data_IF_627371907049
#
_entry.id   IF_627371907049
#
_cell.length_a   1.000
_cell.length_b   1.000
_cell.length_c   1.000
_cell.angle_alpha   90.00
_cell.angle_beta   90.00
_cell.angle_gamma   90.00
#
_symmetry.space_group_name_H-M   'P 1'
#
loop_
_entity.id
_entity.type
_entity.pdbx_description
1 polymer ?
#
# COMPACT_ATOMS: atom_id res chain seq x y z
N UNK A 1 -9.29 -25.33 25.20
CA UNK A 1 -8.31 -25.52 23.93
C UNK A 1 -8.57 -25.07 22.68
N UNK A 2 -7.76 -23.80 22.73
CA UNK A 2 -7.83 -23.10 21.23
C UNK A 2 -7.23 -24.26 19.77
N UNK A 3 -7.26 -24.68 18.69
CA UNK A 3 -7.06 -25.32 17.94
C UNK A 3 -5.87 -24.52 17.35
N UNK A 4 -4.59 -25.70 17.63
CA UNK A 4 -2.95 -25.07 17.12
C UNK A 4 -4.01 -25.62 15.78
N UNK A 5 -4.31 -24.45 14.67
CA UNK A 5 -3.83 -24.85 13.22
C UNK A 5 -2.20 -24.76 12.98
N UNK A 6 -1.26 -26.10 13.26
CA UNK A 6 -0.12 -26.28 12.61
C UNK A 6 0.04 -26.91 11.52
N UNK A 7 0.62 -26.75 10.68
CA UNK A 7 1.00 -27.20 9.29
C UNK A 7 0.40 -26.30 8.16
N UNK A 8 1.62 -25.70 7.54
CA UNK A 8 1.80 -24.95 6.88
C UNK A 8 1.31 -25.08 5.54
N UNK A 9 0.10 -25.53 4.63
CA UNK A 9 0.16 -25.53 3.65
C UNK A 9 -0.71 -24.45 2.95
N UNK A 10 -0.24 -24.09 2.10
CA UNK A 10 -1.11 -23.04 1.13
C UNK A 10 -2.53 -23.79 0.86
N UNK A 11 -3.41 -23.49 0.61
CA UNK A 11 -4.61 -24.21 0.70
C UNK A 11 -5.36 -24.20 -0.37
N UNK A 12 -5.44 -25.62 -1.38
CA UNK A 12 -5.88 -25.78 -2.37
C UNK A 12 -7.20 -25.14 -2.65
N UNK A 13 -7.66 -23.60 -2.58
CA UNK A 13 -8.87 -23.11 -2.78
C UNK A 13 -8.29 -21.88 -3.03
N UNK A 14 -8.83 -20.76 -4.04
CA UNK A 14 -9.21 -19.42 -3.94
C UNK A 14 -9.97 -18.55 -2.94
N UNK A 15 -10.55 -19.36 -2.14
CA UNK A 15 -11.61 -19.02 -1.29
C UNK A 15 -10.74 -17.72 -0.09
N UNK A 16 -11.12 -16.67 1.00
CA UNK A 16 -11.00 -16.22 1.31
C UNK A 16 -11.23 -17.40 2.96
N UNK A 17 -10.92 -17.36 3.52
CA UNK A 17 -10.95 -18.29 4.94
C UNK A 17 -10.98 -17.58 6.11
N UNK A 18 -12.40 -17.42 7.09
CA UNK A 18 -12.76 -17.32 7.73
C UNK A 18 -12.07 -18.63 9.29
N UNK A 19 -11.35 -18.90 9.74
CA UNK A 19 -11.10 -19.62 10.79
C UNK A 19 -11.68 -19.29 12.20
N UNK A 20 -12.74 -18.89 12.35
CA UNK A 20 -13.70 -18.66 13.03
C UNK A 20 -15.29 -19.65 13.29
N UNK A 21 -15.28 -20.33 14.34
CA UNK A 21 -16.86 -20.98 14.54
C UNK A 21 -17.75 -20.44 14.50
N UNK A 22 -17.88 -19.02 15.55
CA UNK A 22 -18.51 -17.99 15.51
C UNK A 22 -19.53 -16.92 14.75
N UNK A 23 -18.36 -17.30 13.74
CA UNK A 23 -19.08 -16.52 11.97
C UNK A 23 -19.98 -17.46 11.13
N UNK A 24 -20.88 -17.33 11.24
CA UNK A 24 -21.72 -18.50 10.27
C UNK A 24 -22.53 -17.17 9.29
N UNK A 25 -22.39 -18.30 7.84
CA UNK A 25 -23.72 -17.19 7.38
C UNK A 25 -25.19 -16.37 8.40
N UNK A 26 -25.39 -17.03 8.95
CA UNK A 26 -26.42 -16.38 9.64
C UNK A 26 -26.49 -15.45 10.75
N UNK A 27 -24.51 -15.27 11.03
CA UNK A 27 -24.66 -13.88 12.10
C UNK A 27 -25.14 -12.93 11.64
N UNK A 28 -25.00 -11.80 12.36
CA UNK A 28 -25.78 -10.40 12.15
C UNK A 28 -24.10 -9.87 12.43
N UNK A 29 -23.15 -8.85 11.33
CA UNK A 29 -22.01 -8.55 12.05
C UNK A 29 -21.85 -7.35 11.95
N UNK A 30 -21.26 -6.24 12.37
CA UNK A 30 -21.29 -5.18 12.36
C UNK A 30 -19.69 -5.11 12.21
N UNK A 31 -19.24 -4.44 11.19
CA UNK A 31 -17.81 -3.72 10.88
C UNK A 31 -17.29 -2.71 11.49
N UNK A 32 -17.39 -2.57 13.22
CA UNK A 32 -17.72 -1.17 14.04
C UNK A 32 -16.35 -0.17 13.64
N UNK A 33 -15.07 -0.63 13.33
CA UNK A 33 -14.21 0.26 12.46
C UNK A 33 -14.43 0.89 11.02
N UNK A 34 -14.84 0.19 10.38
CA UNK A 34 -15.60 0.68 8.95
C UNK A 34 -16.98 1.59 9.44
N UNK A 35 -17.46 1.35 9.97
CA UNK A 35 -18.82 1.75 10.19
C UNK A 35 -19.92 0.95 9.47
N UNK A 36 -19.69 -0.59 9.05
CA UNK A 36 -20.38 -1.10 7.92
C UNK A 36 -21.07 -2.37 8.55
N UNK A 37 -21.96 -2.77 8.31
CA UNK A 37 -22.69 -3.47 8.46
C UNK A 37 -23.69 -4.71 7.59
N UNK A 38 -23.28 -6.04 7.83
CA UNK A 38 -23.29 -7.32 7.20
C UNK A 38 -24.32 -7.18 6.39
N UNK A 39 -25.95 -6.73 7.29
CA UNK A 39 -27.39 -7.22 6.56
C UNK A 39 -27.62 -5.55 6.19
N UNK A 40 -27.27 -4.51 6.16
CA UNK A 40 -27.73 -3.44 5.97
C UNK A 40 -26.91 -2.40 4.53
N UNK A 41 -25.68 -2.74 4.42
CA UNK A 41 -25.03 -2.26 3.18
C UNK A 41 -25.12 -2.71 2.41
N UNK A 42 -25.28 -4.00 1.84
CA UNK A 42 -25.31 -4.79 0.75
C UNK A 42 -23.84 -4.88 0.17
N UNK A 43 -23.19 -5.81 1.13
CA UNK A 43 -21.73 -6.14 1.08
C UNK A 43 -21.76 -7.00 -0.71
N UNK A 44 -22.35 -7.77 -0.45
CA UNK A 44 -21.79 -9.06 -1.85
C UNK A 44 -22.25 -7.85 -3.11
N UNK A 45 -23.12 -7.54 -3.25
CA UNK A 45 -23.52 -5.95 -4.59
C UNK A 45 -21.94 -5.60 -4.42
N UNK A 46 -21.72 -4.56 -3.53
CA UNK A 46 -20.60 -3.78 -3.43
C UNK A 46 -19.34 -4.11 -3.36
N UNK A 47 -19.02 -5.12 -3.40
CA UNK A 47 -17.72 -5.84 -2.57
C UNK A 47 -17.48 -7.30 -3.72
N UNK A 48 -17.80 -7.90 -3.96
CA UNK A 48 -17.68 -9.19 -4.87
C UNK A 48 -16.68 -9.32 -5.91
N UNK A 49 -16.88 -7.87 -6.65
CA UNK A 49 -15.47 -7.73 -7.67
C UNK A 49 -14.45 -7.36 -7.33
N UNK A 50 -13.92 -7.48 -5.92
CA UNK A 50 -12.35 -7.04 -5.73
C UNK A 50 -11.27 -7.98 -5.81
N UNK A 51 -10.12 -7.55 -5.85
CA UNK A 51 -8.96 -8.12 -6.73
C UNK A 51 -7.65 -8.02 -6.04
N UNK A 52 -8.14 -6.79 -5.60
CA UNK A 52 -7.02 -5.75 -4.98
C UNK A 52 -7.15 -5.19 -3.60
N UNK A 53 -6.40 -5.21 -2.60
CA UNK A 53 -6.39 -4.25 -1.45
C UNK A 53 -4.53 -4.16 -1.59
N UNK A 54 -5.02 -2.48 -1.40
CA UNK A 54 -4.03 -1.56 -1.75
C UNK A 54 -4.19 -0.78 0.14
N UNK A 55 -3.53 -0.88 1.11
CA UNK A 55 -3.23 -0.22 2.40
C UNK A 55 -1.95 0.20 2.46
N UNK A 56 -2.19 1.29 3.65
CA UNK A 56 -1.42 1.95 3.88
C UNK A 56 -1.48 3.04 5.39
N UNK A 57 -0.56 3.71 5.81
CA UNK A 57 -0.78 4.26 7.46
C UNK A 57 -1.44 5.43 7.24
N UNK A 58 -1.54 6.36 6.51
CA UNK A 58 -2.26 7.67 6.15
C UNK A 58 -3.55 7.54 5.22
N UNK A 59 -4.76 7.63 5.94
CA UNK A 59 -6.03 8.06 5.49
C UNK A 59 -5.89 9.03 3.87
N UNK A 60 -5.20 10.06 4.13
CA UNK A 60 -4.49 11.18 3.16
C UNK A 60 -4.25 10.56 2.59
N UNK A 61 -3.23 10.00 1.81
CA UNK A 61 -2.43 9.38 1.62
C UNK A 61 -2.97 7.87 0.34
N UNK A 62 -3.90 7.17 1.08
CA UNK A 62 -5.09 6.25 0.21
C UNK A 62 -5.89 6.97 -0.13
N UNK A 63 -6.53 7.18 0.41
CA UNK A 63 -7.49 8.77 -0.74
C UNK A 63 -6.83 9.66 -1.92
N UNK A 64 -5.70 9.89 -1.88
CA UNK A 64 -5.09 10.43 -2.38
C UNK A 64 -4.66 9.61 -3.89
N UNK A 65 -4.38 8.07 -3.44
CA UNK A 65 -4.03 7.32 -4.40
C UNK A 65 -5.00 6.43 -5.06
N UNK A 66 -6.31 6.27 -4.56
CA UNK A 66 -7.41 5.96 -5.38
C UNK A 66 -8.16 6.79 -5.75
N UNK A 67 -7.89 8.09 -5.54
CA UNK A 67 -8.16 9.78 -6.93
C UNK A 67 -6.96 9.57 -8.07
N UNK A 68 -5.85 9.26 -7.86
CA UNK A 68 -4.81 9.45 -9.05
C UNK A 68 -5.28 7.96 -10.11
N UNK A 69 -5.69 6.56 -9.02
CA UNK A 69 -5.95 5.31 -10.01
C UNK A 69 -7.00 5.36 -10.42
N UNK A 70 -7.98 6.31 -9.81
CA UNK A 70 -9.26 6.28 -10.74
C UNK A 70 -9.56 7.10 -12.21
N UNK A 71 -8.70 7.88 -12.01
CA UNK A 71 -8.12 9.24 -12.96
C UNK A 71 -7.42 8.58 -14.20
N UNK A 72 -6.72 7.58 -13.62
CA UNK A 72 -5.80 6.93 -15.06
C UNK A 72 -6.55 5.93 -15.74
N UNK A 73 -7.56 5.58 -14.98
CA UNK A 73 -8.85 4.62 -15.26
C UNK A 73 -9.95 4.81 -15.52
N UNK A 74 -10.51 6.34 -15.86
CA UNK A 74 -11.72 7.21 -16.18
C UNK A 74 -12.64 6.49 -15.28
N UNK A 75 -12.57 6.25 -13.51
CA UNK A 75 -13.45 5.66 -12.64
C UNK A 75 -13.63 6.97 -12.32
N UNK A 76 -15.34 6.66 -11.60
CA UNK A 76 -15.77 8.17 -11.06
C UNK A 76 -15.01 8.51 -9.74
N UNK A 77 -15.03 9.96 -9.28
CA UNK A 77 -14.09 10.26 -8.46
C UNK A 77 -14.21 9.68 -7.39
N UNK A 78 -13.69 8.66 -6.12
CA UNK A 78 -13.93 8.03 -5.32
C UNK A 78 -14.42 8.66 -4.24
N UNK A 79 -15.36 7.97 -3.78
CA UNK A 79 -16.14 8.50 -2.32
C UNK A 79 -15.44 7.59 -1.40
N UNK A 80 -15.51 8.14 -0.05
CA UNK A 80 -14.82 7.17 1.51
C UNK A 80 -16.27 6.04 1.49
N UNK A 81 -16.21 5.24 1.72
CA UNK A 81 -17.54 3.69 2.42
C UNK A 81 -17.62 3.84 3.49
N UNK A 82 -16.44 4.32 4.21
CA UNK A 82 -16.38 4.32 5.77
C UNK A 82 -17.40 5.13 6.27
N UNK A 83 -17.98 4.98 7.30
CA UNK A 83 -18.68 5.51 8.13
C UNK A 83 -18.22 5.92 9.51
N UNK A 84 -17.28 5.73 9.59
CA UNK A 84 -16.38 5.89 10.64
C UNK A 84 -14.81 6.75 10.32
N UNK A 85 -14.40 7.62 11.40
CA UNK A 85 -13.38 8.42 11.37
C UNK A 85 -11.92 7.58 11.68
N UNK A 86 -12.35 6.52 11.90
CA UNK A 86 -10.93 5.64 12.57
C UNK A 86 -9.88 5.07 11.28
N UNK A 87 -10.94 4.26 10.19
CA UNK A 87 -10.32 4.27 8.87
C UNK A 87 -11.02 4.72 7.95
N UNK A 88 -10.61 5.24 6.99
CA UNK A 88 -11.25 5.55 5.03
C UNK A 88 -11.02 3.97 4.39
N UNK A 89 -11.95 4.22 3.38
CA UNK A 89 -12.37 2.67 2.56
C UNK A 89 -12.81 3.39 1.29
N UNK A 90 -12.19 3.79 0.39
CA UNK A 90 -12.69 3.91 -0.88
C UNK A 90 -12.55 2.69 -1.92
N UNK A 91 -13.36 2.69 -3.04
CA UNK A 91 -12.88 1.64 -3.71
C UNK A 91 -12.75 2.40 -5.68
N UNK A 92 -11.76 1.68 -6.30
CA UNK A 92 -11.87 2.05 -7.56
C UNK A 92 -12.02 0.89 -8.72
N UNK A 93 -13.03 0.20 -9.20
CA UNK A 93 -13.00 -0.75 -10.26
C UNK A 93 -12.85 -1.83 -9.27
N UNK A 94 -12.18 -2.31 -9.49
CA UNK A 94 -12.02 -3.93 -8.84
C UNK A 94 -10.66 -3.52 -7.53
N UNK A 95 -10.16 -2.73 -7.11
CA UNK A 95 -9.34 -2.05 -5.93
C UNK A 95 -9.86 -1.41 -5.29
N UNK A 96 -9.45 -1.76 -3.81
CA UNK A 96 -10.08 -0.85 -2.46
C UNK A 96 -8.51 -0.32 -1.77
N UNK A 97 -8.72 0.47 -1.61
CA UNK A 97 -7.83 1.59 -0.77
C UNK A 97 -7.90 1.95 0.54
N UNK A 98 -7.50 1.44 1.49
CA UNK A 98 -7.86 1.20 2.97
C UNK A 98 -6.37 1.98 3.58
N UNK A 99 -6.98 2.86 4.71
CA UNK A 99 -5.83 3.22 5.88
C UNK A 99 -6.12 2.00 6.97
N UNK A 100 -4.95 1.85 7.90
CA UNK A 100 -4.73 1.00 8.77
C UNK A 100 -3.71 1.71 9.95
N UNK A 101 -3.51 3.05 10.08
CA UNK A 101 -3.04 4.13 11.12
C UNK A 101 -1.47 3.55 11.36
N UNK A 102 -0.91 3.45 12.74
CA UNK A 102 0.47 3.18 12.99
C UNK A 102 0.22 1.51 14.01
N UNK A 103 1.36 1.18 13.45
CA UNK A 103 1.78 -0.47 14.99
C UNK A 103 0.89 -1.29 14.42
N UNK A 104 0.90 -2.79 14.21
CA UNK A 104 0.88 -4.04 14.08
C UNK A 104 -0.67 -4.17 15.04
N UNK A 105 -1.05 -3.70 16.42
CA UNK A 105 -2.33 -3.47 16.80
C UNK A 105 -3.67 -2.79 15.74
N UNK A 106 -3.04 -1.46 15.61
CA UNK A 106 -4.12 -0.96 14.61
C UNK A 106 -4.02 -1.33 13.12
N UNK A 107 -2.93 -1.92 12.27
CA UNK A 107 -3.22 -3.05 11.53
C UNK A 107 -3.74 -4.41 11.85
N UNK A 108 -3.97 -4.46 13.10
CA UNK A 108 -4.86 -6.21 13.03
C UNK A 108 -5.89 -5.78 12.93
N UNK A 109 -6.52 -4.66 13.35
CA UNK A 109 -8.17 -4.12 13.36
C UNK A 109 -8.48 -4.27 12.33
N UNK A 110 -7.68 -3.19 11.14
CA UNK A 110 -8.18 -3.14 9.69
C UNK A 110 -8.26 -4.60 9.38
N UNK A 111 -7.45 -5.67 9.15
CA UNK A 111 -6.93 -6.24 8.88
C UNK A 111 -8.48 -7.27 8.74
N UNK A 112 -8.86 -7.39 10.37
CA UNK A 112 -9.93 -8.40 10.75
C UNK A 112 -11.38 -8.07 9.89
N UNK A 113 -11.68 -6.78 9.83
CA UNK A 113 -12.67 -6.20 9.57
C UNK A 113 -12.63 -6.70 7.94
N UNK A 114 -11.55 -5.95 7.27
CA UNK A 114 -11.64 -6.57 5.90
C UNK A 114 -11.64 -7.61 5.14
N UNK A 115 -10.80 -8.40 6.24
CA UNK A 115 -11.26 -10.29 5.74
C UNK A 115 -12.22 -10.65 5.60
N UNK A 116 -13.05 -10.27 7.10
CA UNK A 116 -14.97 -10.59 6.84
C UNK A 116 -15.60 -9.80 6.18
N UNK A 117 -15.31 -8.03 5.39
CA UNK A 117 -15.91 -7.59 4.47
C UNK A 117 -15.52 -8.29 3.43
N UNK A 118 -14.44 -9.02 3.08
CA UNK A 118 -14.33 -9.54 1.37
C UNK A 118 -14.84 -11.13 1.53
N UNK A 119 -14.93 -11.78 2.57
CA UNK A 119 -15.63 -13.10 2.92
C UNK A 119 -16.92 -12.95 2.69
N UNK A 120 -17.71 -12.12 3.31
CA UNK A 120 -19.21 -12.34 3.14
C UNK A 120 -19.06 -11.45 1.53
N UNK A 121 -18.75 -10.77 0.96
CA UNK A 121 -18.84 -10.64 -0.58
C UNK A 121 -18.53 -11.57 -1.21
N UNK A 122 -18.01 -12.53 -1.14
CA UNK A 122 -17.65 -13.93 -1.60
C UNK A 122 -16.73 -13.88 -2.76
N UNK A 123 -15.73 -12.58 -2.65
CA UNK A 123 -14.32 -12.72 -3.55
C UNK A 123 -13.48 -13.78 -2.94
N UNK A 124 -13.07 -14.11 -4.41
CA UNK A 124 -12.31 -15.23 -4.89
C UNK A 124 -10.73 -14.98 -5.30
N UNK A 125 -9.76 -15.07 -4.78
CA UNK A 125 -8.14 -14.92 -5.66
C UNK A 125 -7.94 -13.53 -5.05
N UNK A 126 -7.77 -12.94 -4.15
CA UNK A 126 -7.52 -11.47 -3.81
C UNK A 126 -6.33 -11.66 -3.55
N UNK A 127 -5.46 -10.33 -3.66
CA UNK A 127 -3.86 -9.83 -2.94
C UNK A 127 -4.15 -8.49 -2.17
N UNK A 128 -3.32 -8.66 -1.49
CA UNK A 128 -3.40 -7.73 -0.48
C UNK A 128 -1.68 -6.97 -0.51
N UNK A 129 -1.34 -5.81 -1.06
CA UNK A 129 -0.54 -5.00 -1.12
C UNK A 129 -0.55 -3.75 -0.23
N UNK A 130 0.80 -3.59 0.63
CA UNK A 130 0.55 -3.13 1.78
C UNK A 130 1.77 -1.91 1.04
N UNK A 131 1.49 -0.66 1.12
CA UNK A 131 1.80 0.97 0.53
C UNK A 131 3.08 1.44 1.80
N UNK A 132 4.20 1.32 2.11
CA UNK A 132 4.55 1.65 3.38
C UNK A 132 5.78 2.74 3.15
N UNK A 133 6.03 3.31 4.17
CA UNK A 133 7.24 4.42 4.42
C UNK A 133 7.67 3.66 5.48
N UNK A 134 9.44 3.68 5.18
CA UNK A 134 10.22 2.68 5.65
C UNK A 134 11.60 3.57 6.10
N UNK A 135 12.54 3.18 7.30
CA UNK A 135 13.75 3.50 7.37
C UNK A 135 14.88 2.58 6.54
N UNK A 136 15.89 2.82 5.43
CA UNK A 136 16.48 2.09 4.52
C UNK A 136 17.59 1.60 5.54
N UNK A 137 18.46 0.28 5.51
CA UNK A 137 19.36 0.35 6.44
C UNK A 137 20.95 -0.35 5.08
N UNK A 138 21.50 0.79 4.89
CA UNK A 138 22.57 1.11 3.64
C UNK A 138 21.79 1.01 2.57
N UNK A 139 20.54 1.20 2.56
CA UNK A 139 20.11 2.07 0.81
C UNK A 139 19.96 3.49 0.97
N UNK A 140 19.89 4.04 -0.26
CA UNK A 140 19.35 5.01 -0.54
C UNK A 140 18.48 5.73 -0.64
N UNK A 141 17.79 6.98 0.03
CA UNK A 141 16.56 7.78 0.18
C UNK A 141 15.75 7.37 -1.44
N UNK A 142 14.28 7.11 -0.94
CA UNK A 142 13.50 7.14 -2.06
C UNK A 142 13.76 5.63 -3.00
N UNK A 143 14.68 4.71 -2.53
CA UNK A 143 14.60 3.29 -2.99
C UNK A 143 13.29 2.41 -2.49
N UNK A 144 12.48 2.04 -3.24
CA UNK A 144 11.46 1.05 -2.76
C UNK A 144 12.23 -0.43 -1.93
N UNK A 145 11.54 -0.62 -1.02
CA UNK A 145 11.74 -2.28 -0.76
C UNK A 145 10.50 -3.06 -1.11
N UNK A 146 10.98 -4.20 -1.72
CA UNK A 146 9.47 -5.24 -1.80
C UNK A 146 10.10 -6.25 -1.13
N UNK A 147 9.58 -6.38 0.09
CA UNK A 147 9.69 -7.45 0.97
C UNK A 147 10.07 -8.83 0.94
N UNK A 148 11.04 -9.29 1.16
CA UNK A 148 10.87 -10.89 1.09
C UNK A 148 11.26 -11.80 2.37
N UNK A 149 10.32 -11.14 3.33
CA UNK A 149 10.28 -11.94 4.32
C UNK A 149 10.01 -10.24 5.48
N UNK A 150 9.28 -10.74 6.99
CA UNK A 150 9.00 -10.14 7.95
C UNK A 150 10.03 -10.35 9.17
N UNK A 151 10.56 -10.13 9.52
CA UNK A 151 11.05 -10.11 11.21
C UNK A 151 10.49 -9.24 11.62
N UNK A 152 10.43 -9.78 13.51
CA UNK A 152 9.96 -9.40 14.56
C UNK A 152 11.40 -8.75 15.54
N UNK A 153 10.87 -8.00 16.47
CA UNK A 153 12.07 -7.55 17.52
C UNK A 153 12.92 -9.17 18.00
N UNK A 154 12.12 -10.11 18.25
CA UNK A 154 13.22 -11.23 18.51
C UNK A 154 14.09 -12.13 17.22
N UNK A 155 14.54 -11.19 15.96
CA UNK A 155 14.71 -11.17 14.60
C UNK A 155 14.02 -12.90 14.00
N UNK A 156 12.87 -12.98 14.45
CA UNK A 156 12.33 -14.36 13.57
C UNK A 156 11.19 -13.88 12.71
N UNK A 157 11.00 -14.73 11.78
CA UNK A 157 10.08 -14.57 10.76
C UNK A 157 8.35 -14.63 11.64
N UNK A 158 8.30 -14.19 12.52
CA UNK A 158 6.89 -14.42 13.55
C UNK A 158 6.17 -13.81 13.64
N UNK A 159 4.55 -13.24 14.02
CA UNK A 159 4.20 -12.21 14.44
C UNK A 159 3.77 -13.27 15.42
N UNK A 160 3.74 -12.45 16.92
CA UNK A 160 4.00 -12.71 18.24
C UNK A 160 2.15 -11.78 18.60
N UNK A 161 1.33 -12.85 19.41
CA UNK A 161 -0.01 -12.64 20.15
C UNK A 161 0.09 -12.77 21.30
N UNK A 162 -0.57 -12.55 22.01
CA UNK A 162 -0.64 -13.02 23.36
C UNK A 162 -2.20 -12.80 23.75
N UNK A 163 -2.54 -14.39 23.74
CA UNK A 163 -3.88 -15.04 23.39
C UNK A 163 -4.75 -15.46 25.02
N UNK A 164 -5.47 -14.88 25.50
CA UNK A 164 -5.57 -15.14 27.14
C UNK A 164 -4.28 -15.85 27.81
N UNK A 165 -3.69 -14.69 27.69
CA UNK A 165 -2.24 -14.45 28.75
C UNK A 165 -1.11 -15.61 28.27
N UNK A 166 -1.21 -16.50 26.62
CA UNK A 166 -0.36 -17.37 26.08
C UNK A 166 0.21 -16.06 25.03
N UNK A 167 1.64 -16.72 24.79
CA UNK A 167 2.19 -16.23 23.54
C UNK A 167 1.68 -17.10 22.53
N UNK A 168 1.09 -16.89 21.32
CA UNK A 168 1.14 -17.60 19.84
C UNK A 168 1.91 -16.77 18.82
N UNK A 169 2.78 -17.82 18.39
CA UNK A 169 3.33 -17.28 17.32
C UNK A 169 2.69 -17.95 15.95
N UNK A 170 3.25 -17.37 15.23
CA UNK A 170 2.87 -17.65 13.53
C UNK A 170 3.33 -16.89 12.30
N UNK A 171 3.80 -17.68 11.78
CA UNK A 171 4.45 -17.53 10.79
C UNK A 171 4.15 -16.18 9.67
N UNK A 172 5.44 -15.44 9.45
CA UNK A 172 5.09 -14.24 8.55
C UNK A 172 5.91 -14.83 7.28
N UNK A 173 4.53 -14.94 6.40
CA UNK A 173 4.87 -15.34 4.62
C UNK A 173 4.41 -14.20 3.54
N UNK A 174 5.15 -14.03 3.14
CA UNK A 174 5.13 -13.39 1.41
C UNK A 174 4.62 -14.00 0.49
N UNK A 175 3.96 -13.30 -0.48
CA UNK A 175 3.43 -14.71 -1.75
C UNK A 175 4.55 -14.24 -2.68
N UNK A 176 5.95 -15.38 -2.91
CA UNK A 176 7.13 -15.06 -3.52
C UNK A 176 6.55 -14.62 -5.09
N UNK A 177 5.10 -15.24 -5.48
CA UNK A 177 5.16 -14.75 -6.92
C UNK A 177 4.49 -13.63 -7.29
N UNK A 178 3.74 -13.09 -6.38
CA UNK A 178 3.22 -11.36 -6.02
C UNK A 178 4.80 -10.51 -6.10
N UNK A 179 5.22 -11.03 -5.39
CA UNK A 179 7.03 -10.30 -4.86
C UNK A 179 7.84 -10.23 -6.52
N UNK A 180 7.85 -11.25 -7.23
CA UNK A 180 8.37 -11.39 -8.50
C UNK A 180 7.71 -10.92 -9.31
N UNK A 181 6.30 -10.63 -9.61
CA UNK A 181 5.68 -9.55 -10.26
C UNK A 181 5.93 -8.11 -9.58
N UNK A 182 5.94 -7.65 -8.65
CA UNK A 182 6.10 -6.42 -8.45
C UNK A 182 7.80 -6.02 -8.30
N UNK A 183 8.73 -7.15 -8.69
CA UNK A 183 9.97 -6.21 -8.58
C UNK A 183 9.82 -6.38 -10.57
N UNK A 184 9.38 -6.63 -10.99
CA UNK A 184 9.64 -7.18 -12.54
C UNK A 184 9.00 -5.89 -12.64
N UNK A 185 7.34 -5.80 -12.38
CA UNK A 185 6.78 -4.15 -12.53
C UNK A 185 7.63 -3.20 -12.31
N UNK A 186 8.43 -2.88 -11.05
CA UNK A 186 9.18 -1.85 -10.49
C UNK A 186 10.18 -1.72 -11.58
N UNK A 187 11.19 -2.61 -12.03
CA UNK A 187 12.13 -2.67 -13.20
C UNK A 187 11.31 -2.23 -14.82
N UNK A 188 10.63 -2.35 -14.99
CA UNK A 188 9.84 -2.01 -16.18
C UNK A 188 9.54 -0.25 -16.27
N UNK A 189 9.36 0.02 -15.28
CA UNK A 189 8.59 1.43 -14.88
C UNK A 189 10.15 2.39 -14.05
N UNK A 190 11.38 1.54 -13.94
CA UNK A 190 12.33 2.13 -14.14
C UNK A 190 12.60 3.16 -12.23
N UNK A 191 11.49 2.61 -11.65
CA UNK A 191 11.38 2.73 -9.97
C UNK A 191 12.60 2.31 -9.29
N UNK A 192 13.34 3.01 -8.72
CA UNK A 192 14.57 2.61 -7.60
C UNK A 192 14.39 1.35 -6.64
N UNK A 193 14.29 0.13 -6.66
CA UNK A 193 13.87 -0.97 -6.05
C UNK A 193 14.76 -2.03 -5.17
N UNK A 194 14.69 -2.60 -4.40
CA UNK A 194 15.39 -3.49 -3.85
C UNK A 194 14.50 -4.78 -3.42
N UNK A 195 15.19 -5.79 -3.38
CA UNK A 195 14.35 -6.96 -2.53
C UNK A 195 15.63 -6.93 -1.05
N UNK A 196 14.84 -7.37 -0.05
CA UNK A 196 15.46 -7.99 1.43
C UNK A 196 14.71 -8.21 2.26
N UNK A 197 14.76 -8.64 3.26
CA UNK A 197 14.20 -8.78 4.50
C UNK A 197 13.84 -6.87 5.79
N UNK A 198 12.24 -7.08 5.69
CA UNK A 198 12.29 -5.91 6.63
C UNK A 198 12.28 -6.81 8.40
N UNK A 199 12.40 -5.44 8.79
CA UNK A 199 12.60 -5.84 10.56
C UNK A 199 11.19 -4.89 11.06
N UNK A 200 10.12 -5.11 11.71
CA UNK A 200 8.53 -4.65 12.21
C UNK A 200 8.98 -4.39 13.40
N UNK A 201 9.32 -3.21 13.98
CA UNK A 201 9.27 -2.70 15.27
C UNK A 201 8.11 -2.90 16.10
N UNK A 202 7.81 -2.98 17.27
CA UNK A 202 6.40 -2.58 17.63
C UNK A 202 6.45 -0.78 18.16
N UNK A 203 7.81 -0.14 18.42
CA UNK A 203 7.53 0.75 18.55
C UNK A 203 8.85 1.78 17.47
N UNK A 204 8.68 3.25 17.52
CA UNK A 204 9.24 3.92 16.41
C UNK A 204 11.08 4.64 16.66
N UNK A 205 11.08 3.97 17.94
CA UNK A 205 12.24 4.97 18.54
C UNK A 205 13.22 4.21 18.74
N UNK A 206 12.96 3.20 20.36
CA UNK A 206 14.08 2.03 20.62
C UNK A 206 14.02 0.88 19.95
N UNK A 207 12.90 0.43 19.78
CA UNK A 207 12.93 -0.98 18.57
C UNK A 207 13.31 -0.68 17.25
N UNK A 208 13.87 0.58 16.58
CA UNK A 208 14.48 0.99 15.42
C UNK A 208 15.68 1.22 15.98
N UNK A 209 16.37 1.25 17.11
CA UNK A 209 17.24 1.95 17.64
C UNK A 209 17.63 3.13 16.96
N UNK A 210 16.97 4.07 17.28
CA UNK A 210 16.86 5.56 17.13
C UNK A 210 17.67 6.44 18.15
N UNK A 211 18.38 7.08 18.23
CA UNK A 211 19.10 8.03 19.09
C UNK A 211 18.09 9.37 19.79
N UNK A 212 17.05 9.86 18.84
CA UNK A 212 16.44 11.10 18.85
C UNK A 212 14.67 10.75 19.64
N UNK A 213 14.84 9.69 20.46
CA UNK A 213 13.62 9.09 21.28
C UNK A 213 13.80 9.73 22.33
N UNK A 214 12.45 10.10 23.24
CA UNK A 214 12.41 10.48 24.32
C UNK A 214 13.28 9.61 25.73
N UNK A 215 13.43 8.64 25.82
CA UNK A 215 14.28 7.73 26.02
C UNK A 215 15.41 6.55 25.11
N UNK A 216 16.29 6.47 25.89
CA UNK A 216 17.25 5.52 24.81
C UNK A 216 18.65 5.16 25.79
N UNK A 217 18.52 3.96 25.98
CA UNK A 217 18.97 3.25 27.03
C UNK A 217 20.51 2.53 26.43
N UNK A 218 20.52 2.95 25.06
CA UNK A 218 21.73 2.18 24.44
C UNK A 218 22.75 3.65 23.85
N UNK A 219 23.81 2.72 23.60
CA UNK A 219 24.93 3.94 22.74
C UNK A 219 24.24 4.25 21.57
N UNK A 220 25.21 4.77 20.40
CA UNK A 220 25.65 5.03 18.59
C UNK A 220 26.02 3.73 18.49
N UNK A 221 27.42 3.29 19.32
CA UNK A 221 27.97 2.30 19.19
C UNK A 221 27.07 0.73 18.82
N UNK A 222 26.38 0.59 20.22
CA UNK A 222 25.55 -0.59 19.54
C UNK A 222 24.63 -0.58 18.96
N UNK A 223 24.15 1.11 18.80
CA UNK A 223 22.90 1.46 17.17
C UNK A 223 23.53 0.81 16.16
N UNK A 224 25.41 1.14 16.07
CA UNK A 224 25.68 0.77 14.55
C UNK A 224 25.69 -1.01 14.92
N UNK A 225 26.39 -1.41 15.59
CA UNK A 225 26.11 -2.60 16.29
C UNK A 225 25.05 -3.85 15.14
N UNK A 226 23.86 -3.43 16.17
CA UNK A 226 22.87 -3.63 15.71
C UNK A 226 22.27 -3.81 14.07
N UNK A 227 22.69 -2.09 13.30
CA UNK A 227 22.23 -1.75 12.13
C UNK A 227 23.20 -2.46 11.48
N UNK A 228 24.69 -3.35 11.26
CA UNK A 228 24.95 -4.18 10.90
C UNK A 228 25.09 -5.41 11.07
N UNK A 229 24.17 -5.88 12.11
CA UNK A 229 23.75 -7.12 12.29
C UNK A 229 22.31 -7.44 11.54
N UNK A 230 21.98 -7.01 11.33
CA UNK A 230 20.76 -6.51 10.44
C UNK A 230 20.96 -6.75 8.93
N UNK A 231 21.83 -5.52 8.39
CA UNK A 231 22.24 -6.21 7.19
C UNK A 231 22.77 -6.89 6.64
N UNK A 232 23.81 -7.88 7.80
CA UNK A 232 24.08 -9.15 6.99
C UNK A 232 23.06 -9.92 7.29
N UNK A 233 22.38 -9.99 7.85
CA UNK A 233 20.79 -10.89 8.12
C UNK A 233 20.01 -10.87 6.46
N UNK A 234 20.45 -9.45 5.80
CA UNK A 234 19.29 -9.70 4.86
C UNK A 234 18.41 -8.55 4.92
N UNK A 235 18.18 -7.69 5.71
CA UNK A 235 17.54 -6.68 5.89
C UNK A 235 18.03 -5.40 5.31
N UNK A 236 16.65 -4.99 4.80
CA UNK A 236 16.91 -3.52 4.27
C UNK A 236 16.00 -2.59 4.61
N UNK A 237 15.14 -2.58 5.43
CA UNK A 237 14.53 -1.24 5.78
C UNK A 237 13.57 -2.04 7.04
N UNK A 238 13.21 -0.94 8.07
CA UNK A 238 12.37 -0.59 9.52
C UNK A 238 11.12 -0.42 9.20
N UNK A 239 10.32 -1.34 9.42
CA UNK A 239 8.76 -0.55 9.77
C UNK A 239 7.92 -1.43 10.41
N UNK A 240 6.83 -0.86 10.70
CA UNK A 240 5.94 -1.19 11.89
C UNK A 240 4.56 -2.40 11.68
N UNK A 241 4.44 -2.94 10.70
CA UNK A 241 3.23 -3.62 10.45
C UNK A 241 3.39 -4.75 9.70
N UNK A 242 4.89 -5.26 9.29
CA UNK A 242 4.93 -6.03 8.22
C UNK A 242 4.89 -7.39 8.87
N UNK A 243 5.39 -7.71 10.16
CA UNK A 243 4.77 -9.24 10.54
C UNK A 243 3.43 -9.43 10.91
N UNK A 244 2.73 -8.78 11.04
CA UNK A 244 1.18 -8.73 11.25
C UNK A 244 0.38 -8.66 9.97
N UNK A 245 0.80 -8.06 9.38
CA UNK A 245 0.17 -7.90 7.42
C UNK A 245 0.28 -9.21 7.19
N UNK A 246 1.83 -10.06 6.85
CA UNK A 246 1.81 -11.08 6.37
C UNK A 246 1.43 -12.42 7.29
N UNK A 247 1.35 -12.41 8.81
CA UNK A 247 0.97 -13.78 9.19
C UNK A 247 -0.86 -13.86 9.36
N UNK A 248 -1.15 -12.61 8.75
CA UNK A 248 -2.74 -12.43 9.35
C UNK A 248 -3.49 -12.90 7.61
N UNK A 249 -2.80 -11.89 6.56
CA UNK A 249 -3.13 -12.25 5.54
C UNK A 249 -2.79 -13.97 5.04
N UNK A 250 -1.64 -14.44 5.28
CA UNK A 250 -1.49 -16.01 5.05
C UNK A 250 -2.39 -16.90 6.00
N UNK A 251 -2.84 -16.60 7.11
CA UNK A 251 -3.90 -17.45 8.22
C UNK A 251 -4.91 -17.12 7.03
N UNK A 252 -5.40 -16.18 6.55
CA UNK A 252 -6.55 -15.86 5.36
C UNK A 252 -7.02 -16.52 4.06
N UNK A 253 -5.49 -17.42 3.76
CA UNK A 253 -5.56 -17.70 2.52
C UNK A 253 -5.46 -16.40 1.39
N UNK A 254 -4.63 -15.52 1.90
CA UNK A 254 -4.81 -14.43 0.95
C UNK A 254 -3.22 -14.37 0.49
N UNK A 255 -3.03 -13.78 -0.73
CA UNK A 255 -1.50 -13.55 -1.14
C UNK A 255 -1.49 -11.88 -0.99
N UNK A 256 -0.05 -11.77 -0.41
CA UNK A 256 0.42 -10.90 0.28
C UNK A 256 2.26 -10.44 -0.03
N UNK A 257 2.14 -8.91 -0.24
CA UNK A 257 3.33 -8.12 -0.55
C UNK A 257 3.63 -7.07 0.31
N UNK A 258 4.72 -6.73 0.43
CA UNK A 258 5.07 -5.59 1.09
C UNK A 258 6.13 -4.23 0.57
N UNK A 259 5.50 -2.75 0.17
CA UNK A 259 6.20 -2.27 -0.59
C UNK A 259 6.83 -1.15 -0.05
N UNK A 260 7.71 -0.86 0.67
CA UNK A 260 7.94 0.20 0.79
C UNK A 260 8.91 1.33 0.75
N UNK A 261 9.34 2.79 0.56
CA UNK A 261 9.89 3.49 0.40
C UNK A 261 10.98 3.82 1.45
N UNK A 262 12.42 3.65 1.24
CA UNK A 262 12.92 4.32 2.11
C UNK A 262 12.84 5.59 2.32
N UNK A 263 13.02 6.64 3.65
CA UNK A 263 12.58 8.06 3.38
C UNK A 263 14.17 8.34 4.07
N UNK A 264 14.90 7.63 4.34
CA UNK A 264 16.22 7.79 4.79
C UNK A 264 17.11 6.56 5.33
N UNK A 265 18.22 6.70 5.38
CA UNK A 265 19.39 5.61 5.78
C UNK A 265 19.51 5.74 6.60
N UNK A 266 19.56 4.88 7.44
CA UNK A 266 19.73 4.70 9.08
C UNK A 266 21.14 4.67 9.26
N UNK A 267 22.07 4.16 8.31
CA UNK A 267 23.32 3.89 8.71
C UNK A 267 24.09 5.95 9.26
N UNK A 268 23.25 6.81 8.23
CA UNK A 268 23.46 8.50 8.42
C UNK A 268 22.85 8.72 8.99
N UNK A 269 22.31 8.59 9.92
CA UNK A 269 21.05 9.47 10.78
C UNK A 269 19.82 8.41 11.23
N UNK A 270 19.11 9.59 11.49
CA UNK A 270 17.55 8.82 12.25
C UNK A 270 16.94 10.20 11.96
N UNK A 271 17.07 11.06 11.84
CA UNK A 271 16.24 12.49 11.56
C UNK A 271 15.95 12.03 10.03
N UNK A 272 14.49 12.89 9.64
CA UNK A 272 13.95 12.36 8.26
C UNK A 272 14.64 13.89 7.29
N UNK A 273 15.96 14.24 7.48
CA UNK A 273 16.18 15.66 6.78
C UNK A 273 16.14 15.50 5.19
N UNK A 274 14.82 15.38 4.56
CA UNK A 274 14.69 15.55 2.78
C UNK A 274 13.64 16.25 2.96
N UNK A 275 13.42 17.61 1.99
CA UNK A 275 12.68 18.29 1.40
C UNK A 275 11.07 17.75 1.17
N UNK A 276 9.91 18.95 1.66
CA UNK A 276 8.75 18.33 1.17
C UNK A 276 8.35 17.63 -0.14
N UNK A 277 8.66 18.38 -1.12
CA UNK A 277 8.69 18.38 -2.58
C UNK A 277 8.86 16.11 -2.89
N UNK A 278 10.64 16.36 -2.02
CA UNK A 278 11.53 15.29 -2.38
C UNK A 278 10.24 14.05 -1.49
N UNK A 279 10.52 14.62 -0.24
CA UNK A 279 9.20 13.62 0.46
C UNK A 279 7.88 13.00 -0.16
N UNK A 280 7.08 13.84 -0.82
CA UNK A 280 6.29 13.57 -1.49
C UNK A 280 6.28 12.34 -2.83
N UNK A 281 7.54 13.08 -3.73
CA UNK A 281 7.41 12.34 -4.46
C UNK A 281 7.98 10.85 -4.44
N UNK A 282 8.60 10.60 -2.69
CA UNK A 282 9.30 9.36 -2.05
C UNK A 282 7.93 8.66 -1.94
N UNK A 283 7.02 9.20 -1.14
CA UNK A 283 5.55 8.73 -1.18
C UNK A 283 4.85 8.26 -1.94
N UNK A 284 5.15 8.88 -3.14
CA UNK A 284 4.16 8.47 -4.38
C UNK A 284 5.25 7.11 -5.26
N UNK A 285 6.51 6.39 -5.10
CA UNK A 285 6.85 5.98 -5.38
C UNK A 285 6.32 4.41 -5.51
N UNK A 286 6.14 4.02 -3.84
CA UNK A 286 5.15 2.37 -3.70
C UNK A 286 3.73 2.17 -4.40
N UNK A 287 2.83 3.56 -4.65
CA UNK A 287 1.65 3.37 -5.58
C UNK A 287 1.93 3.35 -7.36
N UNK A 288 3.13 4.23 -7.29
CA UNK A 288 3.68 4.18 -9.02
C UNK A 288 3.90 2.55 -9.48
N UNK A 289 2.75 2.01 -10.23
CA UNK A 289 2.63 0.90 -10.76
C UNK A 289 1.45 0.60 -11.73
N UNK A 290 1.47 0.39 -12.88
CA UNK A 290 0.58 0.07 -13.67
C UNK A 290 0.45 -1.17 -14.08
N UNK A 291 0.11 -1.79 -12.67
CA UNK A 291 -0.03 -3.89 -12.47
C UNK A 291 -0.60 -3.58 -11.33
N UNK A 292 -1.34 -2.88 -10.59
CA UNK A 292 -2.61 -3.09 -9.46
C UNK A 292 -3.66 -3.01 -10.70
N UNK A 293 -3.63 -2.40 -11.94
CA UNK A 293 -4.82 -1.64 -12.49
C UNK A 293 -4.92 -2.36 -13.71
N UNK A 294 -4.50 -3.68 -14.40
CA UNK A 294 -4.84 -4.43 -15.38
C UNK A 294 -5.43 -5.51 -14.78
N UNK A 295 -6.83 -5.36 -14.11
CA UNK A 295 -8.04 -5.91 -13.88
C UNK A 295 -9.33 -4.80 -14.22
N UNK A 296 -9.60 -4.14 -15.43
CA UNK A 296 -10.73 -3.63 -15.97
C UNK A 296 -9.81 -1.86 -15.71
N UNK A 297 -9.96 -1.56 -17.13
CA UNK A 297 -9.30 -0.74 -18.24
C UNK A 297 -11.03 0.41 -18.39
N UNK A 298 -10.84 1.36 -18.62
CA UNK A 298 -9.93 2.61 -19.80
C UNK A 298 -10.29 3.97 -19.52
N UNK A 299 -9.31 4.99 -19.53
CA UNK A 299 -9.55 6.11 -20.28
C UNK A 299 -8.90 7.32 -19.19
N UNK A 300 -7.74 8.41 -20.01
CA UNK A 300 -7.63 10.18 -19.77
C UNK A 300 -8.29 10.70 -18.10
N UNK A 301 -6.80 11.39 -18.10
CA UNK A 301 -6.25 12.12 -18.30
C UNK A 301 -5.93 13.95 -17.65
N UNK A 302 -4.94 14.15 -17.79
CA UNK A 302 -3.82 15.56 -17.35
C UNK A 302 -3.81 16.15 -15.83
N UNK A 303 -2.24 16.34 -16.63
CA UNK A 303 -1.19 17.01 -15.31
C UNK A 303 -0.73 16.75 -14.58
N UNK A 304 0.44 16.10 -14.53
CA UNK A 304 1.96 16.66 -14.99
C UNK A 304 3.27 16.31 -14.93
N UNK A 305 3.31 15.23 -15.81
CA UNK A 305 4.31 14.06 -16.25
C UNK A 305 4.33 13.66 -17.70
N UNK A 306 5.92 13.25 -18.18
CA UNK A 306 6.26 13.47 -19.52
C UNK A 306 5.45 12.46 -20.52
N UNK A 307 4.69 12.74 -21.03
CA UNK A 307 3.35 11.89 -21.61
C UNK A 307 4.07 11.11 -22.94
N UNK A 308 5.55 11.01 -22.92
CA UNK A 308 5.30 10.06 -24.26
C UNK A 308 6.52 9.04 -24.34
N UNK A 309 6.61 8.71 -23.35
CA UNK A 309 7.45 7.38 -22.44
C UNK A 309 6.33 5.96 -22.17
N UNK A 310 5.01 6.39 -21.41
CA UNK A 310 3.72 6.10 -21.36
C UNK A 310 3.04 5.19 -22.13
N UNK A 311 3.43 5.89 -23.71
CA UNK A 311 2.64 5.39 -24.56
C UNK A 311 2.85 3.64 -25.17
N UNK A 312 4.48 3.50 -25.47
CA UNK A 312 5.01 2.37 -25.99
C UNK A 312 5.02 1.22 -25.18
N UNK A 313 5.06 1.27 -23.69
CA UNK A 313 4.61 0.43 -23.01
C UNK A 313 3.38 0.05 -22.87
N UNK A 314 2.16 0.43 -23.05
CA UNK A 314 1.06 -0.33 -22.90
C UNK A 314 0.69 -0.58 -24.14
N UNK A 315 1.47 -0.76 -25.09
CA UNK A 315 1.34 -1.21 -26.38
C UNK A 315 1.84 -3.05 -26.48
N UNK A 316 3.04 -3.01 -25.54
CA UNK A 316 3.16 -4.43 -25.69
C UNK A 316 3.04 -5.50 -24.63
N UNK A 317 2.33 -4.85 -23.58
CA UNK A 317 1.74 -5.56 -22.55
C UNK A 317 0.08 -5.96 -23.20
N UNK A 318 -0.29 -4.82 -24.12
CA UNK A 318 -1.97 -5.81 -24.16
C UNK A 318 -1.65 -7.17 -25.14
N UNK A 319 -0.59 -7.45 -25.66
CA UNK A 319 -0.42 -8.23 -26.61
C UNK A 319 -0.31 -9.69 -25.68
N UNK A 320 0.66 -9.58 -24.40
CA UNK A 320 0.43 -10.72 -23.40
C UNK A 320 -0.28 -11.39 -22.72
N UNK A 321 -1.32 -10.52 -22.08
CA UNK A 321 -2.79 -11.01 -21.03
C UNK A 321 -4.23 -11.36 -21.57
N UNK A 322 -4.06 -11.19 -22.81
CA UNK A 322 -5.25 -11.84 -23.36
C UNK A 322 -6.54 -11.96 -22.82
N UNK A 323 -6.85 -10.81 -21.94
CA UNK A 323 -8.48 -10.07 -21.26
C UNK A 323 -9.13 -9.27 -22.30
N UNK A 324 -9.36 -9.67 -23.03
CA UNK A 324 -10.29 -9.46 -24.07
C UNK A 324 -11.86 -9.05 -23.65
N UNK A 325 -12.28 -9.13 -23.27
CA UNK A 325 -14.12 -9.50 -22.64
C UNK A 325 -14.80 -9.35 -24.24
N UNK A 326 -14.93 -10.22 -24.96
CA UNK A 326 -15.81 -9.70 -26.39
C UNK A 326 -16.66 -8.78 -25.95
N UNK A 327 -16.85 -7.17 -27.27
CA UNK A 327 -18.03 -6.84 -27.46
C UNK A 327 -19.31 -7.62 -28.09
N UNK A 328 -20.38 -7.69 -26.91
CA UNK A 328 -21.75 -8.17 -27.81
C UNK A 328 -21.57 -7.05 -29.14
N UNK A 329 -21.87 -8.19 -29.93
CA UNK A 329 -21.77 -7.44 -31.59
C UNK A 329 -23.20 -7.26 -31.44
N UNK A 330 -23.95 -6.25 -31.38
CA UNK A 330 -25.57 -6.15 -32.44
C UNK A 330 -25.59 -5.20 -33.74
N UNK A 331 -25.82 -5.77 -34.71
CA UNK A 331 -25.84 -4.88 -35.85
C UNK A 331 -26.83 -6.02 -36.61
N UNK A 332 -28.06 -6.01 -36.73
CA UNK A 332 -29.02 -6.59 -37.92
C UNK A 332 -28.26 -6.65 -39.22
N UNK A 333 -29.27 -7.55 -39.99
CA UNK A 333 -29.63 -7.52 -41.39
C UNK A 333 -28.16 -7.88 -42.36
N UNK A 334 -28.18 -8.36 -43.60
CA UNK A 334 -29.40 -9.24 -44.40
C UNK A 334 -28.86 -10.63 -44.93
N UNK A 335 -29.98 -11.90 -45.13
CA UNK A 335 -30.78 -12.59 -46.19
C UNK A 335 -29.01 -13.06 -46.98
N UNK A 336 -29.51 -14.88 -46.77
CA UNK A 336 -29.35 -15.65 -48.07
C UNK A 336 -28.84 -16.97 -47.92
N UNK A 337 -29.16 -17.50 -47.79
CA UNK A 337 -29.19 -19.00 -49.10
C UNK A 337 -27.95 -20.10 -48.82
N UNK A 338 -28.20 -21.25 -48.47
CA UNK A 338 -27.90 -22.69 -48.37
C UNK A 338 -26.34 -22.94 -48.59
N UNK A 339 -26.01 -24.38 -48.25
CA UNK A 339 -26.51 -25.73 -47.83
C UNK A 339 -25.90 -26.56 -47.09
N UNK A 340 -26.32 -27.58 -45.85
CA UNK A 340 -25.65 -28.36 -45.56
C UNK A 340 -24.17 -29.01 -45.58
N UNK A 341 -23.98 -29.51 -44.10
CA UNK A 341 -23.07 -29.86 -43.57
C UNK A 341 -22.76 -32.00 -44.06
N UNK A 342 -21.36 -32.13 -43.06
CA UNK A 342 -21.18 -33.40 -43.23
C UNK A 342 -20.05 -33.90 -42.25
N UNK A 343 -20.18 -34.73 -41.34
CA UNK A 343 -18.74 -35.69 -40.94
C UNK A 343 -17.11 -35.18 -40.00
N UNK A 344 -16.93 -35.59 -39.46
CA UNK A 344 -15.84 -35.13 -38.18
C UNK A 344 -14.80 -36.15 -37.69
N UNK A 345 -14.24 -36.68 -36.82
CA UNK A 345 -12.16 -36.34 -37.38
C UNK A 345 -11.72 -38.38 -36.79
N UNK A 346 -10.62 -37.95 -37.30
CA UNK A 346 -9.53 -38.85 -36.34
C UNK A 346 -8.09 -38.65 -36.50
N UNK A 347 -7.26 -38.75 -35.53
CA UNK A 347 -5.77 -38.85 -35.40
C UNK A 347 -4.97 -39.55 -35.44
N UNK A 348 -3.65 -39.23 -36.00
CA UNK A 348 -2.70 -39.92 -34.71
C UNK A 348 -1.11 -39.55 -35.88
N UNK A 349 0.01 -39.72 -34.90
CA UNK A 349 1.34 -40.26 -35.72
C UNK A 349 2.50 -39.54 -36.11
N UNK A 350 3.22 -38.39 -35.67
CA UNK A 350 4.65 -38.22 -35.21
C UNK A 350 5.83 -38.94 -36.23
N UNK A 351 6.65 -37.80 -36.78
CA UNK A 351 7.63 -38.09 -37.15
C UNK A 351 8.68 -37.05 -37.47
N UNK A 352 10.40 -36.69 -37.21
CA UNK A 352 11.24 -37.50 -36.52
C UNK A 352 12.84 -36.56 -37.17
N UNK A 353 13.31 -36.82 -35.41
CA UNK A 353 14.98 -36.11 -35.92
C UNK A 353 15.50 -35.05 -36.06
N UNK A 354 16.43 -34.57 -35.71
CA UNK A 354 17.22 -34.50 -34.84
C UNK A 354 18.57 -33.66 -35.31
N UNK A 355 19.56 -33.96 -34.48
CA UNK A 355 21.35 -33.06 -34.27
C UNK A 355 21.84 -31.53 -34.65
N UNK A 356 22.78 -31.09 -34.28
CA UNK A 356 24.09 -31.61 -33.26
C UNK A 356 24.76 -30.14 -33.04
N UNK A 357 26.07 -30.32 -31.92
CA UNK A 357 26.92 -29.26 -32.25
C UNK A 357 27.33 -27.94 -31.61
N UNK A 358 27.77 -27.07 -31.29
CA UNK A 358 29.08 -27.57 -29.65
C UNK A 358 29.92 -26.10 -29.71
N UNK A 359 30.16 -25.89 -28.48
CA UNK A 359 31.48 -24.90 -28.07
C UNK A 359 31.66 -23.66 -28.85
N UNK A 360 32.48 -22.63 -27.85
CA UNK A 360 33.43 -22.24 -27.50
C UNK A 360 33.48 -21.06 -26.27
N UNK A 361 34.81 -20.84 -25.53
CA UNK A 361 34.97 -20.70 -24.09
C UNK A 361 35.10 -18.82 -24.44
N UNK A 362 35.54 -18.42 -23.02
CA UNK A 362 36.06 -16.95 -23.07
C UNK A 362 35.56 -16.20 -22.39
N UNK A 363 35.70 -15.27 -21.30
CA UNK A 363 36.76 -15.25 -20.40
C UNK A 363 36.73 -14.36 -19.18
N UNK A 364 36.99 -14.08 -18.42
CA UNK A 364 37.62 -13.18 -16.82
C UNK A 364 36.51 -12.23 -16.11
N UNK A 365 36.34 -12.95 -14.91
CA UNK A 365 37.62 -12.33 -13.80
C UNK A 365 36.91 -11.13 -13.10
N UNK A 366 36.26 -10.90 -12.16
CA UNK A 366 36.48 -10.23 -10.61
C UNK A 366 36.56 -9.31 -10.50
N UNK A 367 36.20 -8.26 -9.60
CA UNK A 367 37.04 -6.89 -9.37
C UNK A 367 35.88 -6.83 -8.00
N UNK A 368 36.27 -6.85 -6.64
CA UNK A 368 35.93 -6.34 -5.36
C UNK A 368 36.17 -5.05 -4.69
N UNK A 369 35.38 -4.24 -4.82
CA UNK A 369 35.95 -2.94 -4.51
C UNK A 369 36.03 -2.61 -3.09
N UNK A 370 36.83 -2.26 -2.24
CA UNK A 370 37.10 -2.14 -0.80
C UNK A 370 36.51 -1.23 -0.09
N UNK A 371 35.95 -1.47 0.61
CA UNK A 371 35.11 -0.11 1.62
C UNK A 371 36.04 1.21 1.80
N UNK A 372 37.25 0.90 2.10
CA UNK A 372 38.01 2.26 2.27
C UNK A 372 38.00 3.45 0.70
N UNK A 373 37.73 3.08 -0.57
CA UNK A 373 37.80 4.21 -1.51
C UNK A 373 36.77 4.47 -1.27
N UNK A 374 35.47 4.71 -0.57
CA UNK A 374 33.90 5.26 -0.08
C UNK A 374 34.72 6.76 0.19
N UNK A 375 35.66 6.40 1.27
CA UNK A 375 35.74 7.08 2.71
C UNK A 375 36.24 8.37 2.01
N UNK A 376 37.58 8.30 0.82
CA UNK A 376 38.07 9.20 0.69
C UNK A 376 37.18 10.10 -0.24
N UNK A 377 36.38 9.96 -0.86
CA UNK A 377 35.29 10.75 -1.65
C UNK A 377 34.60 11.97 -1.12
N UNK A 378 33.80 11.31 0.15
CA UNK A 378 33.19 12.13 1.59
C UNK A 378 34.32 13.19 1.55
N UNK A 379 35.37 13.03 1.95
CA UNK A 379 36.29 14.05 2.84
C UNK A 379 36.93 15.29 1.49
N UNK A 380 36.48 14.59 0.29
CA UNK A 380 36.34 16.45 -0.51
C UNK A 380 35.54 17.08 -0.73
N UNK A 381 34.52 16.86 -0.43
CA UNK A 381 33.41 17.69 -0.48
C UNK A 381 32.83 18.20 0.63
N UNK A 382 33.06 18.17 1.95
CA UNK A 382 32.78 18.75 3.12
C UNK A 382 33.40 20.07 3.04
N UNK A 383 34.93 20.14 2.31
CA UNK A 383 35.78 21.84 2.23
C UNK A 383 35.31 22.40 1.33
N UNK A 384 34.00 22.61 0.86
CA UNK A 384 33.56 23.59 -0.49
C UNK A 384 32.15 24.55 0.45
N UNK A 385 31.89 24.14 1.28
CA UNK A 385 30.55 25.26 1.67
C UNK A 385 30.67 26.24 2.86
N UNK A 386 31.92 26.72 3.31
CA UNK A 386 32.55 27.66 4.10
C UNK A 386 32.95 29.32 3.11
N UNK A 387 31.58 29.53 1.84
CA UNK A 387 32.46 30.99 2.06
C UNK A 387 30.95 31.45 1.25
N UNK A 388 30.22 32.52 1.27
CA UNK A 388 29.28 33.39 1.11
C UNK A 388 28.22 34.45 1.69
N UNK A 389 28.96 36.06 1.95
CA UNK A 389 27.85 36.87 2.73
C UNK A 389 27.27 37.05 2.34
N UNK A 390 26.58 37.85 3.58
CA UNK A 390 26.06 38.87 4.02
C UNK A 390 25.33 40.16 2.65
N UNK A 391 24.22 40.41 3.40
CA UNK A 391 23.49 41.54 3.19
C UNK A 391 22.94 41.89 1.35
N UNK A 392 21.29 42.30 1.39
CA UNK A 392 20.69 43.00 0.48
C UNK A 392 19.30 43.76 0.73
N UNK A 393 18.91 44.65 0.64
CA UNK A 393 17.36 45.52 1.64
C UNK A 393 16.64 45.17 0.64
N UNK A 394 15.59 45.95 2.06
CA UNK A 394 13.74 46.02 0.96
C UNK A 394 14.14 47.18 0.25
N UNK A 395 12.70 47.13 -0.67
CA UNK A 395 11.96 48.12 -1.20
C UNK A 395 10.73 47.62 -1.53
N UNK A 396 9.70 49.04 -1.29
CA UNK A 396 8.45 47.82 -1.53
C UNK A 396 7.65 49.21 -2.68
N UNK A 397 6.91 48.53 -3.73
CA UNK A 397 5.75 49.37 -4.30
C UNK A 397 4.59 48.99 -4.21
N UNK A 398 3.42 49.72 -4.50
CA UNK A 398 1.67 48.96 -4.57
C UNK A 398 1.09 49.24 -5.97
N UNK A 399 0.20 47.90 -6.08
CA UNK A 399 -0.78 48.23 -6.73
C UNK A 399 -1.95 48.19 -6.47
N UNK A 400 -2.98 48.23 -6.17
CA UNK A 400 -4.37 47.74 -6.02
C UNK A 400 -5.27 48.45 -7.29
N UNK A 401 -6.42 47.24 -7.88
CA UNK A 401 -7.40 47.53 -8.42
C UNK A 401 -8.74 46.85 -8.04
N UNK A 402 -9.79 46.37 -7.98
CA UNK A 402 -11.03 45.87 -7.72
C UNK A 402 -12.06 45.46 -8.52
N UNK A 403 -11.88 44.84 -8.77
CA UNK A 403 -13.77 43.76 -9.14
C UNK A 403 -14.29 42.75 -8.52
N UNK A 404 -15.36 43.25 -8.68
CA UNK A 404 -16.66 42.61 -7.57
C UNK A 404 -17.35 41.62 -7.76
N UNK A 405 -18.07 41.23 -7.07
CA UNK A 405 -19.09 40.36 -7.04
C UNK A 405 -19.84 39.19 -7.57
N UNK A 406 -19.75 38.34 -8.27
CA UNK A 406 -20.88 37.14 -8.62
C UNK A 406 -21.11 36.40 -7.54
N UNK A 407 -22.11 36.89 -6.46
CA UNK A 407 -22.67 35.37 -5.65
C UNK A 407 -23.87 34.40 -6.42
N UNK A 408 -23.30 33.07 -6.43
CA UNK A 408 -24.35 31.93 -6.90
C UNK A 408 -24.60 30.88 -5.54
N UNK A 409 -25.91 31.19 -5.30
CA UNK A 409 -26.07 29.53 -4.27
C UNK A 409 -26.77 28.92 -5.23
N UNK A 410 -26.23 27.59 -4.76
CA UNK A 410 -26.43 25.85 -4.93
C UNK A 410 -26.60 25.24 -3.73
N UNK A 411 -27.88 24.79 -3.38
CA UNK A 411 -28.13 23.52 -2.51
C UNK A 411 -26.81 23.13 -1.66
N UNK A 412 -26.93 23.58 -0.57
CA UNK A 412 -26.21 22.68 0.51
C UNK A 412 -27.68 21.77 1.03
N UNK A 413 -27.79 20.93 0.78
CA UNK A 413 -29.12 19.49 1.30
C UNK A 413 -28.33 19.43 2.81
N UNK A 414 -29.18 20.03 3.54
CA UNK A 414 -29.50 19.35 5.22
C UNK A 414 -29.72 17.81 4.89
N UNK A 415 -28.80 17.45 5.69
CA UNK A 415 -28.58 15.82 6.43
C UNK A 415 -29.42 15.99 7.93
N UNK A 416 -30.77 15.99 7.84
CA UNK A 416 -31.53 15.63 8.99
C UNK A 416 -30.86 14.26 9.72
N UNK A 417 -30.23 14.15 10.68
CA UNK A 417 -29.71 13.11 11.55
C UNK A 417 -31.14 12.20 12.16
N UNK A 418 -31.69 11.60 11.79
CA UNK A 418 -32.65 10.88 12.36
C UNK A 418 -32.40 10.46 13.86
N UNK A 419 -32.87 10.90 14.55
CA UNK A 419 -32.68 10.95 16.22
C UNK A 419 -32.64 9.53 16.57
N UNK A 420 -32.69 8.38 15.95
CA UNK A 420 -33.54 7.13 17.34
C UNK A 420 -32.14 6.04 16.77
N UNK A 421 -30.99 6.12 16.69
CA UNK A 421 -30.28 5.69 16.89
C UNK A 421 -29.07 6.25 18.00
N UNK A 422 -29.30 5.64 19.33
CA UNK A 422 -28.21 5.59 20.51
C UNK A 422 -27.16 5.30 20.65
N UNK A 423 -26.44 5.29 19.64
CA UNK A 423 -24.78 4.95 19.93
C UNK A 423 -24.55 5.35 21.24
N UNK A 424 -24.15 4.20 22.20
CA UNK A 424 -23.72 4.74 23.41
C UNK A 424 -21.82 4.45 23.05
N UNK A 425 -21.52 5.80 22.87
CA UNK A 425 -20.32 5.98 23.34
C UNK A 425 -19.58 5.99 24.39
N UNK A 426 -18.37 4.79 24.59
CA UNK A 426 -18.09 5.21 25.89
C UNK A 426 -17.91 6.16 26.72
N UNK A 427 -17.68 6.59 27.62
CA UNK A 427 -17.45 7.78 28.44
C UNK A 427 -16.16 8.73 28.30
N UNK A 428 -14.71 7.73 27.33
CA UNK A 428 -13.77 8.81 27.27
C UNK A 428 -13.89 9.29 25.80
N UNK A 429 -14.43 8.44 24.87
CA UNK A 429 -14.95 9.09 23.62
C UNK A 429 -16.16 9.89 23.83
N UNK A 430 -17.19 9.80 24.42
CA UNK A 430 -17.61 10.89 24.95
C UNK A 430 -17.19 12.55 25.45
N UNK A 431 -16.33 12.16 26.40
CA UNK A 431 -15.44 12.93 26.77
C UNK A 431 -14.57 14.10 25.83
N UNK A 432 -14.27 13.08 24.61
CA UNK A 432 -13.46 13.77 24.09
C UNK A 432 -14.12 14.42 22.78
N UNK A 433 -15.24 13.93 22.16
CA UNK A 433 -16.31 14.60 21.32
C UNK A 433 -16.65 15.78 21.88
N UNK A 434 -17.13 15.56 23.66
CA UNK A 434 -17.72 16.83 24.07
C UNK A 434 -16.33 18.28 24.01
N UNK A 435 -15.31 17.82 24.28
CA UNK A 435 -13.92 18.50 24.45
C UNK A 435 -13.51 18.80 22.64
N UNK A 436 -13.55 18.50 22.29
CA UNK A 436 -13.82 18.66 19.97
C UNK A 436 -14.89 19.61 20.14
N UNK A 437 -16.14 19.67 20.37
CA UNK A 437 -17.26 20.48 19.76
C UNK A 437 -16.98 21.69 21.37
N UNK A 438 -15.97 21.77 22.03
CA UNK A 438 -15.69 22.58 22.73
C UNK A 438 -14.81 23.73 22.25
N UNK A 439 -13.72 22.98 21.68
CA UNK A 439 -12.35 23.97 21.03
C UNK A 439 -12.87 24.04 19.60
N UNK A 440 -13.70 23.46 18.93
CA UNK A 440 -14.75 24.16 17.84
C UNK A 440 -15.94 25.27 17.68
N UNK A 441 -16.19 25.73 18.76
CA UNK A 441 -16.74 26.69 19.60
C UNK A 441 -15.78 27.93 19.56
N UNK A 442 -14.78 27.53 20.26
CA UNK A 442 -13.77 28.67 20.98
C UNK A 442 -13.11 29.13 19.31
N UNK A 443 -13.34 28.30 18.91
CA UNK A 443 -12.49 28.70 17.25
C UNK A 443 -13.73 29.64 16.52
N UNK A 444 -14.69 29.80 16.24
CA UNK A 444 -16.12 30.04 15.81
C UNK A 444 -15.81 31.29 16.60
N UNK A 445 -15.99 31.48 17.81
CA UNK A 445 -15.57 32.41 18.53
C UNK A 445 -15.03 33.67 18.23
N UNK A 446 -13.66 33.05 18.79
CA UNK A 446 -12.23 34.12 17.73
C UNK A 446 -12.40 34.81 16.30
N UNK A 447 -12.85 34.32 15.77
CA UNK A 447 -12.94 33.83 14.05
C UNK A 447 -14.42 35.21 14.01
N UNK A 448 -15.30 35.06 15.17
CA UNK A 448 -16.14 35.89 14.83
C UNK A 448 -16.06 37.68 15.57
N UNK A 449 -14.98 37.45 16.34
CA UNK A 449 -14.62 38.78 17.26
C UNK A 449 -13.54 38.96 16.41
N UNK A 450 -12.64 38.67 15.78
CA UNK A 450 -11.96 38.93 14.84
C UNK A 450 -12.72 39.59 13.29
N UNK A 451 -13.81 39.67 13.29
CA UNK A 451 -14.30 40.28 12.48
C UNK A 451 -15.66 41.70 12.77
N UNK A 452 -15.32 41.88 14.11
CA UNK A 452 -16.22 42.93 14.76
C UNK A 452 -15.00 43.84 14.66
#
# INVERSE_FOLDING_TARGET
>A
MAPSLGNDKKLDTTDIVINNQNITESSNDFLYHFGLDKNTDDIPCRFHDVKFVCCGGSSKRMGHYAKIFAKEMNYDDPTDLSKSDRYCLYKTGKVLWVNHGIGAPSLSVMLNEIIKLLHYANCKDVSFIRLGTSGGIGIEPGTVIISSGALNGELKQEFNQWIMGKKVSRPCIVDEKLQFELIEMANSINIPQCSGLTLCADDFYEGQARLDGAFCDYTSEDKFKFLKELAEKGVRNFEMESTCFTALTSRANIKAAVCCVALLNRLNGDQVIIDKNTYLEYEMRPPQGENIVQTASIETSLTLFDKTQLSDFTKSLTDYLDIRSKPLIKSNIQKDITKNPIIEPTEISSSVCSNVSQNQDNMITSTATTIKDLENQQKSLLNKSNTINNNITVSNENNPEKIKNTTNKTNKQSLEWSLNEVVQLDPATKAAEEYRLKLLKKRHDKSNNDKK
#
